data_IF_618483535234
#
_entry.id   IF_618483535234
#
_cell.length_a   1.000
_cell.length_b   1.000
_cell.length_c   1.000
_cell.angle_alpha   90.00
_cell.angle_beta   90.00
_cell.angle_gamma   90.00
#
_symmetry.space_group_name_H-M   'P 1'
#
loop_
_entity.id
_entity.type
_entity.pdbx_description
1 polymer ?
#
# COMPACT_ATOMS: atom_id res chain seq x y z
N UNK A 1 1.97 -26.05 -6.56
CA UNK A 1 2.09 -25.01 -7.41
C UNK A 1 1.75 -24.91 -8.80
N UNK A 2 0.11 -24.28 -8.96
CA UNK A 2 -0.58 -24.50 -9.83
C UNK A 2 0.50 -23.51 -11.08
N UNK A 3 0.51 -23.92 -12.47
CA UNK A 3 0.89 -23.20 -13.12
C UNK A 3 0.04 -22.70 -14.15
N UNK A 4 0.28 -21.19 -14.41
CA UNK A 4 -0.94 -20.46 -15.03
C UNK A 4 0.15 -20.16 -16.41
N UNK A 5 -1.06 -19.91 -17.60
CA UNK A 5 -0.35 -19.05 -18.57
C UNK A 5 -1.17 -17.98 -18.72
N UNK A 6 -0.46 -17.01 -19.85
CA UNK A 6 -0.70 -15.61 -19.47
C UNK A 6 -2.83 -15.60 -20.04
N UNK A 7 -3.23 -16.80 -20.83
CA UNK A 7 -4.41 -16.55 -20.87
C UNK A 7 -5.28 -17.29 -20.32
N UNK A 8 -4.91 -17.94 -19.02
CA UNK A 8 -5.81 -18.63 -17.83
C UNK A 8 -5.95 -17.33 -17.35
N UNK A 9 -4.72 -16.45 -16.69
CA UNK A 9 -4.64 -15.38 -15.98
C UNK A 9 -5.83 -14.32 -16.23
N UNK A 10 -5.91 -13.95 -17.93
CA UNK A 10 -7.33 -13.23 -18.08
C UNK A 10 -8.16 -14.12 -17.96
N UNK A 11 -8.31 -15.07 -18.01
CA UNK A 11 -9.87 -15.88 -18.08
C UNK A 11 -10.19 -15.78 -16.18
N UNK A 12 -9.30 -15.63 -15.44
CA UNK A 12 -9.30 -15.60 -14.26
C UNK A 12 -9.56 -14.32 -13.15
N UNK A 13 -8.62 -13.41 -14.22
CA UNK A 13 -8.87 -11.96 -13.32
C UNK A 13 -9.67 -11.38 -13.87
N UNK A 14 -9.86 -11.57 -15.53
CA UNK A 14 -10.93 -10.58 -16.06
C UNK A 14 -9.94 -9.38 -16.63
N UNK A 15 -8.44 -9.47 -16.27
CA UNK A 15 -7.35 -8.50 -16.50
C UNK A 15 -7.15 -8.42 -18.03
N UNK A 16 -7.18 -7.23 -18.65
CA UNK A 16 -6.34 -7.83 -20.39
C UNK A 16 -4.95 -8.36 -20.45
N UNK A 17 -4.35 -8.92 -20.93
CA UNK A 17 -3.25 -9.38 -21.40
C UNK A 17 -1.92 -7.74 -21.28
N UNK A 18 -2.55 -6.61 -21.92
CA UNK A 18 -2.16 -5.53 -21.72
C UNK A 18 -1.76 -5.21 -20.03
N UNK A 19 -2.75 -5.38 -19.13
CA UNK A 19 -2.53 -4.67 -18.03
C UNK A 19 -2.18 -5.96 -17.18
N UNK A 20 -1.91 -6.86 -17.34
CA UNK A 20 -0.92 -8.01 -16.55
C UNK A 20 0.24 -7.35 -16.72
N UNK A 21 0.48 -7.64 -18.25
CA UNK A 21 2.09 -7.27 -18.91
C UNK A 21 2.49 -5.76 -18.38
N UNK A 22 1.40 -4.33 -18.36
CA UNK A 22 1.69 -3.39 -17.71
C UNK A 22 2.11 -3.40 -15.67
N UNK A 23 1.26 -4.18 -15.21
CA UNK A 23 1.02 -4.18 -13.72
C UNK A 23 3.10 -5.20 -13.72
N UNK A 24 3.22 -5.83 -14.39
CA UNK A 24 4.85 -6.70 -14.48
C UNK A 24 5.60 -5.53 -14.41
N UNK A 25 5.49 -4.72 -15.53
CA UNK A 25 6.48 -3.99 -16.06
C UNK A 25 6.76 -2.70 -14.87
N UNK A 26 5.61 -2.38 -14.59
CA UNK A 26 5.69 -1.22 -13.04
C UNK A 26 5.93 -2.29 -11.97
N UNK A 27 6.00 -3.55 -11.68
CA UNK A 27 6.50 -3.89 -10.63
C UNK A 27 5.56 -4.07 -9.46
N UNK A 28 4.20 -3.70 -9.82
CA UNK A 28 3.23 -4.45 -8.99
C UNK A 28 3.40 -6.23 -8.70
N UNK A 29 3.79 -6.39 -9.93
CA UNK A 29 3.72 -7.88 -10.11
C UNK A 29 4.58 -8.60 -10.35
N UNK A 30 5.10 -9.69 -9.49
CA UNK A 30 6.36 -10.41 -9.82
C UNK A 30 6.28 -10.87 -11.38
N UNK A 31 7.37 -11.06 -11.83
CA UNK A 31 7.92 -11.29 -13.03
C UNK A 31 7.60 -13.01 -13.43
N UNK A 32 6.78 -13.53 -14.55
CA UNK A 32 6.60 -14.75 -14.63
C UNK A 32 7.51 -15.36 -14.57
N UNK A 33 8.09 -17.29 -14.22
CA UNK A 33 8.80 -17.50 -13.86
C UNK A 33 9.32 -18.32 -15.12
N UNK A 34 10.45 -18.86 -15.64
CA UNK A 34 10.87 -19.42 -16.56
C UNK A 34 11.39 -18.65 -17.92
N UNK A 35 12.10 -19.55 -18.95
CA UNK A 35 12.32 -18.66 -19.95
C UNK A 35 11.46 -17.94 -21.17
N UNK A 36 11.74 -17.18 -21.80
CA UNK A 36 10.61 -16.23 -22.74
C UNK A 36 10.17 -16.89 -23.60
N UNK A 37 10.09 -18.33 -24.16
CA UNK A 37 9.30 -19.25 -24.56
C UNK A 37 8.78 -20.18 -23.59
N UNK A 38 9.09 -20.39 -22.29
CA UNK A 38 8.11 -21.42 -21.63
C UNK A 38 7.61 -20.39 -19.93
N UNK A 39 7.47 -19.23 -19.98
CA UNK A 39 6.75 -18.26 -19.02
C UNK A 39 5.68 -18.38 -18.61
N UNK A 40 5.74 -19.09 -17.44
CA UNK A 40 4.33 -19.70 -16.71
C UNK A 40 4.50 -18.63 -15.17
N UNK A 41 2.86 -18.74 -15.32
CA UNK A 41 2.57 -18.01 -13.80
C UNK A 41 2.15 -18.80 -12.76
N UNK A 42 2.23 -18.58 -11.61
CA UNK A 42 1.82 -19.54 -10.00
C UNK A 42 0.99 -18.54 -9.40
N UNK A 43 0.45 -19.63 -8.44
CA UNK A 43 -0.65 -19.03 -7.64
C UNK A 43 0.04 -17.34 -7.15
N UNK A 44 1.06 -17.55 -6.56
CA UNK A 44 1.08 -16.24 -6.03
C UNK A 44 0.97 -14.90 -7.12
N UNK A 45 1.32 -15.23 -8.79
CA UNK A 45 1.31 -13.86 -9.84
C UNK A 45 -0.35 -13.93 -9.22
N UNK A 46 -1.05 -14.79 -9.93
CA UNK A 46 -2.47 -14.81 -9.46
C UNK A 46 -3.07 -13.99 -8.01
N UNK A 47 -2.60 -14.22 -7.20
CA UNK A 47 -2.94 -13.45 -5.73
C UNK A 47 -2.72 -11.91 -5.92
N UNK A 48 -1.11 -11.74 -6.65
CA UNK A 48 -0.59 -10.41 -6.59
C UNK A 48 -1.58 -9.21 -7.66
N UNK A 49 -1.79 -10.16 -9.10
CA UNK A 49 -2.81 -9.72 -9.81
C UNK A 49 -4.49 -9.40 -9.03
N UNK A 50 -4.97 -10.03 -8.46
CA UNK A 50 -6.12 -9.78 -7.84
C UNK A 50 -6.44 -8.78 -6.63
N UNK A 51 -5.00 -8.79 -5.75
CA UNK A 51 -4.78 -7.80 -4.78
C UNK A 51 -5.12 -6.27 -5.26
N UNK A 52 -3.75 -6.40 -6.92
CA UNK A 52 -3.80 -4.95 -7.37
C UNK A 52 -5.23 -4.64 -7.81
N UNK A 53 -5.64 -5.56 -8.38
CA UNK A 53 -7.03 -5.07 -8.73
C UNK A 53 -8.55 -5.24 -7.97
N UNK A 54 -8.10 -4.87 -6.73
CA UNK A 54 -9.31 -5.08 -5.55
C UNK A 54 -8.70 -3.24 -5.33
N UNK A 55 -7.66 -3.30 -5.23
CA UNK A 55 -6.95 -1.67 -4.94
C UNK A 55 -7.47 -0.64 -6.02
N UNK A 56 -7.23 -1.13 -6.93
CA UNK A 56 -7.88 -0.27 -8.13
C UNK A 56 -9.56 -0.29 -7.91
N UNK A 57 -10.06 -1.33 -7.68
CA UNK A 57 -11.57 -1.08 -7.75
C UNK A 57 -11.71 -0.10 -6.97
N UNK A 58 -11.60 -0.26 -5.62
CA UNK A 58 -11.48 0.63 -4.52
C UNK A 58 -10.46 2.28 -4.76
N UNK A 59 -10.20 2.57 -5.95
CA UNK A 59 -10.13 3.61 -6.32
C UNK A 59 -8.71 4.66 -6.03
N UNK A 60 -7.94 3.55 -5.60
CA UNK A 60 -6.57 3.96 -5.34
C UNK A 60 -5.74 3.63 -6.47
N UNK A 61 -4.96 4.92 -6.18
CA UNK A 61 -3.99 5.10 -7.79
C UNK A 61 -2.76 3.97 -7.52
N UNK A 62 -2.62 3.49 -9.11
CA UNK A 62 -1.56 2.80 -9.44
C UNK A 62 -0.28 2.89 -8.51
N UNK A 63 0.15 4.19 -8.24
CA UNK A 63 1.05 4.82 -7.32
C UNK A 63 1.26 4.31 -6.08
N UNK A 64 -0.02 4.33 -5.85
CA UNK A 64 0.06 4.30 -4.35
C UNK A 64 0.17 3.06 -3.86
N UNK A 65 -0.69 2.21 -4.93
CA UNK A 65 -0.82 0.31 -4.67
C UNK A 65 0.46 0.05 -4.35
N UNK A 66 1.53 0.57 -5.69
CA UNK A 66 2.58 0.44 -5.54
C UNK A 66 3.54 0.55 -4.65
N UNK A 67 3.44 1.51 -3.37
CA UNK A 67 3.71 2.24 -2.54
C UNK A 67 3.50 0.92 -1.15
N UNK A 68 2.30 0.67 -1.78
CA UNK A 68 1.68 0.04 -0.30
C UNK A 68 1.93 -1.46 -0.69
N UNK A 69 2.50 -2.44 -1.99
CA UNK A 69 2.67 -3.59 -2.60
C UNK A 69 4.05 -3.80 -1.93
N UNK A 70 5.08 -2.65 -2.50
CA UNK A 70 6.45 -2.73 -2.28
C UNK A 70 7.04 -2.07 -0.89
N UNK A 71 6.13 -1.74 0.07
CA UNK A 71 6.43 -1.04 1.19
C UNK A 71 6.98 -2.43 1.74
N UNK A 72 7.93 -2.07 1.71
CA UNK A 72 8.85 -3.09 3.40
C UNK A 72 8.13 -3.22 4.57
N UNK A 73 7.67 -4.31 4.95
CA UNK A 73 7.08 -5.00 6.18
C UNK A 73 7.44 -4.02 7.12
N UNK A 74 8.58 -3.13 7.67
CA UNK A 74 8.79 -2.19 8.00
C UNK A 74 8.99 -1.26 7.10
N UNK A 75 8.82 -0.13 7.94
CA UNK A 75 8.45 0.84 8.37
C UNK A 75 10.68 1.24 7.96
N UNK A 76 11.00 2.31 7.69
CA UNK A 76 12.35 2.47 7.62
C UNK A 76 12.22 2.56 9.31
N UNK A 77 12.14 1.85 10.34
CA UNK A 77 13.10 2.23 11.56
C UNK A 77 13.99 2.29 11.24
N UNK A 78 14.55 3.89 11.11
CA UNK A 78 15.96 4.57 11.67
C UNK A 78 16.30 3.66 12.59
N UNK A 79 17.45 2.66 12.16
CA UNK A 79 18.22 2.59 13.16
C UNK A 79 18.85 3.44 14.20
N UNK A 80 17.97 3.61 15.50
CA UNK A 80 18.26 4.30 16.15
C UNK A 80 19.81 4.56 16.82
N UNK A 81 20.21 5.66 16.18
CA UNK A 81 21.74 5.64 16.76
C UNK A 81 22.00 5.81 17.93
N UNK A 82 22.51 5.11 18.99
CA UNK A 82 23.14 4.74 20.15
C UNK A 82 23.83 6.74 20.60
N UNK A 83 23.03 7.17 21.26
CA UNK A 83 23.20 8.63 21.52
C UNK A 83 21.97 9.71 20.95
N UNK A 84 21.25 9.04 20.24
CA UNK A 84 19.92 10.23 19.30
C UNK A 84 18.62 10.06 20.51
N UNK A 85 18.29 10.72 21.13
CA UNK A 85 16.76 10.54 22.03
C UNK A 85 15.71 11.05 21.11
N UNK A 86 15.27 10.65 20.85
CA UNK A 86 14.25 11.34 20.45
C UNK A 86 12.56 11.43 20.40
N UNK A 87 12.11 12.11 20.88
CA UNK A 87 10.46 12.10 21.51
C UNK A 87 9.56 12.01 20.00
N UNK A 88 8.46 10.56 20.46
CA UNK A 88 7.73 10.89 19.45
C UNK A 88 6.44 10.91 19.78
N UNK A 89 5.46 11.81 19.39
CA UNK A 89 4.42 11.53 19.77
C UNK A 89 3.64 10.70 19.28
N UNK A 90 2.93 10.12 19.72
CA UNK A 90 1.50 8.80 19.06
C UNK A 90 0.05 9.29 19.80
N UNK A 91 -0.16 9.83 18.47
CA UNK A 91 -1.62 9.84 18.20
C UNK A 91 -2.54 9.80 17.73
N UNK A 92 -3.48 8.68 18.69
CA UNK A 92 -4.43 7.60 18.16
C UNK A 92 -5.54 8.20 17.78
N UNK A 93 -5.93 8.52 16.57
CA UNK A 93 -7.35 8.77 15.69
C UNK A 93 -8.29 7.71 15.53
N UNK A 94 -8.70 6.64 15.27
CA UNK A 94 -9.23 5.95 15.38
C UNK A 94 -8.32 4.38 14.77
N UNK A 95 -9.44 3.48 15.05
CA UNK A 95 -8.67 2.16 14.62
C UNK A 95 -8.03 1.77 13.24
N UNK A 96 -6.89 1.53 13.22
CA UNK A 96 -6.29 1.73 12.07
C UNK A 96 -5.51 2.72 11.23
N UNK A 97 -5.98 4.06 12.57
CA UNK A 97 -5.28 5.25 12.16
C UNK A 97 -4.38 5.59 13.27
N UNK A 98 -3.41 5.73 13.04
CA UNK A 98 -2.17 6.50 14.08
C UNK A 98 -1.55 7.47 13.27
N UNK A 99 -0.74 9.13 14.31
CA UNK A 99 -0.37 10.00 13.66
C UNK A 99 0.90 9.97 14.56
N UNK A 100 1.69 10.13 14.23
CA UNK A 100 3.60 9.56 14.44
C UNK A 100 4.21 10.94 13.97
N UNK A 101 4.80 11.53 15.21
CA UNK A 101 5.46 13.30 15.22
C UNK A 101 6.65 12.99 15.90
N UNK A 102 7.73 13.91 15.02
CA UNK A 102 8.84 13.85 15.73
C UNK A 102 9.17 15.39 16.24
N UNK A 103 8.38 15.98 17.03
CA UNK A 103 8.34 17.44 17.88
C UNK A 103 9.96 17.95 17.43
N UNK A 104 10.76 17.30 17.66
CA UNK A 104 12.10 18.02 17.12
C UNK A 104 12.05 18.66 15.90
N UNK A 105 11.73 17.48 14.81
CA UNK A 105 12.02 18.08 13.56
C UNK A 105 11.08 18.98 13.51
N UNK A 106 9.66 18.61 13.40
CA UNK A 106 8.57 18.94 13.18
C UNK A 106 8.56 20.55 13.82
N UNK A 107 9.56 21.01 14.72
CA UNK A 107 9.40 21.94 15.14
C UNK A 107 7.53 22.99 15.50
N UNK A 108 6.86 21.66 16.15
CA UNK A 108 5.31 21.79 16.17
C UNK A 108 5.47 22.09 17.88
N UNK A 109 4.39 23.41 18.21
CA UNK A 109 3.93 22.59 19.51
C UNK A 109 2.60 21.69 20.10
N UNK A 110 2.83 21.61 20.66
CA UNK A 110 1.35 20.58 21.62
C UNK A 110 0.27 20.94 21.04
N UNK A 111 -0.04 22.35 21.09
CA UNK A 111 -1.39 23.11 20.30
C UNK A 111 -1.73 22.81 19.04
N UNK A 112 -0.72 23.13 18.11
CA UNK A 112 -0.51 22.59 16.79
C UNK A 112 -0.67 21.38 16.43
N UNK A 113 -0.43 20.03 16.78
CA UNK A 113 -0.07 18.88 17.14
C UNK A 113 -1.54 18.31 17.63
N UNK A 114 -2.21 18.62 18.33
CA UNK A 114 -3.72 18.67 19.02
C UNK A 114 -4.75 19.10 17.40
N UNK A 115 -4.58 20.59 16.68
CA UNK A 115 -5.21 21.20 16.15
C UNK A 115 -5.17 20.18 14.81
N UNK A 116 -3.65 19.66 14.71
CA UNK A 116 -3.66 18.34 13.44
C UNK A 116 -4.60 17.47 13.72
N UNK A 117 -4.15 16.77 14.78
CA UNK A 117 -4.85 15.95 15.20
C UNK A 117 -6.52 16.20 15.27
N UNK A 118 -7.06 16.96 15.69
CA UNK A 118 -8.85 17.34 15.14
C UNK A 118 -9.07 17.37 14.24
N UNK A 119 -8.25 17.67 13.03
CA UNK A 119 -8.70 18.37 11.60
C UNK A 119 -8.54 16.97 11.07
N UNK A 120 -7.75 15.90 11.31
CA UNK A 120 -7.57 14.60 10.74
C UNK A 120 -8.67 13.96 11.35
N UNK A 121 -8.85 13.88 12.61
CA UNK A 121 -9.93 13.51 13.09
C UNK A 121 -11.52 13.99 12.32
N UNK A 122 -12.19 14.49 12.20
CA UNK A 122 -12.96 16.07 11.44
C UNK A 122 -12.99 15.15 10.07
N UNK A 123 -11.98 15.10 9.43
CA UNK A 123 -12.05 14.47 8.14
C UNK A 123 -12.21 13.31 7.58
N UNK A 124 -11.89 12.61 8.80
CA UNK A 124 -12.06 11.05 8.84
C UNK A 124 -13.81 10.84 9.46
N UNK A 125 -13.88 11.00 10.34
CA UNK A 125 -15.37 10.93 10.58
C UNK A 125 -16.26 11.54 9.24
N UNK A 126 -15.85 12.12 8.62
CA UNK A 126 -16.51 13.10 7.43
C UNK A 126 -16.78 11.84 6.19
N UNK A 127 -15.41 11.13 6.03
CA UNK A 127 -15.53 9.97 5.13
C UNK A 127 -16.31 8.88 5.44
N UNK A 128 -16.20 8.38 7.11
CA UNK A 128 -17.09 7.44 7.52
C UNK A 128 -18.52 7.63 7.39
N UNK A 129 -18.89 8.72 7.00
CA UNK A 129 -20.40 9.23 7.00
C UNK A 129 -20.62 9.23 6.00
N UNK A 130 -19.95 8.92 4.53
CA UNK A 130 -20.19 9.06 3.31
C UNK A 130 -20.05 7.58 2.76
N UNK A 131 -19.91 6.55 3.35
CA UNK A 131 -19.81 5.41 3.02
C UNK A 131 -20.72 4.35 3.46
N UNK A 132 -22.49 4.97 3.32
CA UNK A 132 -23.61 4.27 3.19
C UNK A 132 -24.31 4.99 2.03
N UNK A 133 -24.28 3.86 0.84
CA UNK A 133 -25.72 3.51 0.29
C UNK A 133 -25.85 2.57 0.05
#
# INVERSE_FOLDING_TARGET
>A
MSKYSADDLVRITGLTKRTIRYYIQTGLVSRPEGDRRTAFYTDKHLEELLRVKRLAEEGFSLDRIKALVNAPLSLPQETPVPGKVSVRSHVFIAPGVELSFDPLEASLSNEQLRSIAEAVLERLSSFQSQEEP
#
